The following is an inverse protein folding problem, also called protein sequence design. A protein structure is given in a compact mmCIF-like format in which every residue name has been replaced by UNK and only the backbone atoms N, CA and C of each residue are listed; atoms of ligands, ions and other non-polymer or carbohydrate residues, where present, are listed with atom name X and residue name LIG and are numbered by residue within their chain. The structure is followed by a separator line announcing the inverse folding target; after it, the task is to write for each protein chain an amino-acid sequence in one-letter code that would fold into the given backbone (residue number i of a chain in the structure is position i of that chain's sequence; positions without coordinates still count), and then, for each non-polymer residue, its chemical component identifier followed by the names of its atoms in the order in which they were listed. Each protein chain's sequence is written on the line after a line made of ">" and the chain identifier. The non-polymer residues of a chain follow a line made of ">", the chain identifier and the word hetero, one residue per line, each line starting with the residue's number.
data_IF_199700038374
#
_entry.id   IF_199700038374
#
_cell.length_a   1.000
_cell.length_b   1.000
_cell.length_c   1.000
_cell.angle_alpha   90.00
_cell.angle_beta   90.00
_cell.angle_gamma   90.00
#
_symmetry.space_group_name_H-M   'P 1'
#
loop_
_entity.id
_entity.type
_entity.pdbx_description
1 polymer ?
#
# COMPACT_ATOMS: atom_id res chain seq x y z
N UNK A 1 -19.29 11.25 -47.25
CA UNK A 1 -18.00 11.05 -46.32
C UNK A 1 -18.25 9.59 -45.95
N UNK A 2 -17.16 8.68 -46.33
CA UNK A 2 -17.00 7.44 -46.11
C UNK A 2 -15.99 6.91 -45.26
N UNK A 3 -16.12 5.98 -44.84
CA UNK A 3 -14.88 5.81 -43.47
C UNK A 3 -13.67 5.52 -44.62
N UNK A 4 -13.60 5.54 -45.83
CA UNK A 4 -12.10 5.27 -46.30
C UNK A 4 -11.84 7.22 -46.16
N UNK A 5 -12.46 8.34 -46.21
CA UNK A 5 -12.35 9.26 -46.23
C UNK A 5 -11.87 9.57 -44.76
N UNK A 6 -12.41 8.82 -43.66
CA UNK A 6 -11.96 9.11 -42.44
C UNK A 6 -11.19 8.59 -41.90
N UNK A 7 -10.32 7.81 -42.96
CA UNK A 7 -8.88 6.61 -42.31
C UNK A 7 -8.00 7.36 -43.42
N UNK A 8 -7.93 8.39 -44.27
CA UNK A 8 -7.28 9.58 -45.13
C UNK A 8 -6.81 10.71 -44.33
N UNK A 9 -7.95 11.38 -43.68
CA UNK A 9 -8.06 12.43 -43.15
C UNK A 9 -6.87 11.95 -41.69
N UNK A 10 -7.02 10.68 -40.73
CA UNK A 10 -6.35 10.30 -39.82
C UNK A 10 -4.89 10.40 -39.96
N UNK A 11 -4.51 9.33 -41.03
CA UNK A 11 -3.13 9.29 -41.53
C UNK A 11 -2.08 10.58 -41.82
N UNK A 12 -3.03 11.50 -42.72
CA UNK A 12 -2.41 12.85 -42.59
C UNK A 12 -2.51 13.70 -41.63
N UNK A 13 -2.99 13.49 -40.41
CA UNK A 13 -2.83 13.94 -39.19
C UNK A 13 -1.64 13.44 -38.22
N UNK A 14 -1.53 11.91 -38.35
CA UNK A 14 -0.48 11.44 -37.85
C UNK A 14 1.36 12.06 -38.20
N UNK A 15 1.22 12.16 -39.72
CA UNK A 15 2.43 12.22 -40.74
C UNK A 15 2.75 13.87 -40.11
N UNK A 16 1.53 14.76 -38.96
CA UNK A 16 2.33 16.17 -38.34
C UNK A 16 2.60 16.26 -37.13
N UNK A 17 3.05 15.31 -36.22
CA UNK A 17 3.20 14.94 -35.21
C UNK A 17 4.79 14.47 -35.09
N UNK A 18 5.84 15.05 -35.42
CA UNK A 18 7.01 14.67 -34.97
C UNK A 18 7.27 14.03 -33.29
N UNK A 19 7.07 13.08 -33.15
CA UNK A 19 6.83 12.53 -31.55
C UNK A 19 8.65 12.17 -31.41
N UNK A 20 9.49 13.02 -30.71
CA UNK A 20 10.64 12.69 -30.71
C UNK A 20 10.73 11.61 -29.90
N UNK A 21 12.15 10.64 -29.91
CA UNK A 21 12.01 9.86 -29.41
C UNK A 21 12.21 10.16 -27.55
N UNK A 22 11.40 8.83 -26.89
CA UNK A 22 11.43 8.63 -25.74
C UNK A 22 13.07 8.96 -25.09
N UNK A 23 13.20 9.65 -23.91
CA UNK A 23 14.66 9.71 -23.49
C UNK A 23 14.58 8.46 -22.01
N UNK A 24 14.36 6.99 -23.10
CA UNK A 24 14.87 6.06 -21.90
C UNK A 24 16.38 5.60 -21.50
N UNK A 25 17.20 6.36 -22.23
CA UNK A 25 18.73 6.37 -22.12
C UNK A 25 19.09 7.19 -20.65
N UNK A 26 18.12 8.36 -20.77
CA UNK A 26 18.20 9.51 -19.38
C UNK A 26 17.13 8.69 -18.04
N UNK A 27 16.08 7.88 -18.79
CA UNK A 27 14.98 7.32 -17.76
C UNK A 27 16.00 6.22 -17.03
N UNK A 28 16.97 5.46 -17.81
CA UNK A 28 17.74 4.41 -17.19
C UNK A 28 19.08 4.79 -16.37
N UNK A 29 19.40 6.26 -16.44
CA UNK A 29 20.71 7.25 -16.26
C UNK A 29 20.02 7.35 -14.59
N UNK A 30 18.93 7.88 -14.80
CA UNK A 30 18.03 8.43 -13.18
C UNK A 30 18.02 7.58 -12.54
N UNK A 31 17.78 6.21 -12.50
CA UNK A 31 17.50 4.66 -12.43
C UNK A 31 18.83 4.28 -11.72
N UNK A 32 19.65 4.17 -12.29
CA UNK A 32 20.88 4.36 -11.46
C UNK A 32 21.15 5.06 -10.80
N UNK A 33 21.56 6.21 -11.09
CA UNK A 33 21.60 6.96 -9.83
C UNK A 33 20.72 7.14 -8.54
N UNK A 34 19.43 6.49 -8.63
CA UNK A 34 18.70 6.51 -7.48
C UNK A 34 19.59 5.50 -6.55
N UNK A 35 20.16 4.74 -7.49
CA UNK A 35 19.85 3.13 -6.49
C UNK A 35 21.51 3.28 -5.98
N UNK A 36 22.22 4.11 -6.77
CA UNK A 36 23.91 4.14 -5.96
C UNK A 36 23.27 5.38 -4.85
N UNK A 37 22.52 6.55 -4.77
CA UNK A 37 22.38 6.96 -3.42
C UNK A 37 21.65 6.40 -2.54
N UNK A 38 20.54 5.40 -2.74
CA UNK A 38 20.69 4.48 -2.04
C UNK A 38 21.35 3.44 -1.34
N UNK A 39 22.19 3.05 -1.67
CA UNK A 39 23.81 1.91 -1.62
C UNK A 39 24.35 2.92 -0.46
N UNK A 40 24.33 4.16 -0.96
CA UNK A 40 25.82 5.35 -0.33
C UNK A 40 25.23 5.32 1.59
N UNK A 41 23.97 5.56 1.07
CA UNK A 41 22.97 6.06 2.38
C UNK A 41 23.22 4.55 3.44
N UNK A 42 23.40 3.47 2.94
CA UNK A 42 23.48 2.40 4.02
C UNK A 42 24.75 2.05 4.56
N UNK A 43 25.87 3.08 4.57
CA UNK A 43 27.43 2.91 4.89
C UNK A 43 27.39 4.06 5.64
N UNK A 44 26.70 4.95 5.81
CA UNK A 44 27.37 6.32 6.52
C UNK A 44 26.36 6.62 8.21
N UNK A 45 27.07 5.32 8.99
CA UNK A 45 27.03 5.09 10.47
C UNK A 45 28.13 4.83 10.99
N UNK A 46 28.95 5.89 11.46
CA UNK A 46 30.50 5.86 12.12
C UNK A 46 31.14 7.10 11.95
N UNK A 47 31.35 7.94 12.69
CA UNK A 47 32.19 8.33 13.34
C UNK A 47 31.77 9.15 14.58
N UNK A 48 31.87 8.83 15.90
CA UNK A 48 31.55 9.54 17.08
C UNK A 48 32.83 10.07 17.23
N UNK A 49 32.09 11.71 17.41
CA UNK A 49 33.30 12.73 18.17
C UNK A 49 33.21 12.92 19.81
N UNK A 50 33.89 12.65 20.30
CA UNK A 50 33.94 12.98 21.51
C UNK A 50 33.99 14.26 21.88
N UNK A 51 33.69 15.19 22.97
CA UNK A 51 34.11 16.05 23.66
C UNK A 51 34.22 15.81 25.07
N UNK A 52 35.91 15.66 25.21
CA UNK A 52 36.51 15.95 26.36
C UNK A 52 35.97 17.18 27.31
N UNK A 53 35.67 17.30 28.09
CA UNK A 53 35.86 18.54 29.30
C UNK A 53 36.15 17.56 30.81
N UNK A 54 37.65 17.93 30.87
CA UNK A 54 37.95 17.48 32.10
C UNK A 54 38.51 19.09 32.82
N UNK A 55 37.92 19.06 34.15
CA UNK A 55 38.59 19.95 34.95
C UNK A 55 37.68 19.34 36.50
N UNK A 56 38.15 18.53 37.43
CA UNK A 56 38.94 19.02 38.52
C UNK A 56 38.25 18.69 39.57
N UNK A 57 38.18 17.93 40.69
CA UNK A 57 38.99 17.39 41.66
C UNK A 57 38.29 18.49 42.99
N UNK A 58 37.92 17.86 43.97
CA UNK A 58 38.53 16.73 44.88
C UNK A 58 37.70 16.31 46.25
N UNK A 59 37.22 14.89 46.81
CA UNK A 59 37.40 15.03 48.20
C UNK A 59 36.40 15.87 49.13
N UNK A 60 35.17 14.74 49.73
CA UNK A 60 35.34 14.80 51.44
C UNK A 60 34.24 13.65 51.47
N UNK A 61 34.19 13.07 52.40
CA UNK A 61 33.24 12.39 52.81
C UNK A 61 33.21 12.27 54.45
N UNK A 62 31.78 12.75 54.99
CA UNK A 62 31.72 12.73 56.03
C UNK A 62 30.25 12.16 56.73
N UNK A 63 29.95 11.68 57.53
CA UNK A 63 28.61 10.97 57.89
C UNK A 63 27.89 12.66 58.60
N UNK A 64 26.63 11.65 58.74
CA UNK A 64 25.89 12.91 59.53
C UNK A 64 24.65 13.01 59.22
N UNK A 65 23.22 12.84 60.32
CA UNK A 65 22.98 13.08 60.80
C UNK A 65 20.96 13.95 59.69
N UNK A 66 20.52 13.35 59.76
CA UNK A 66 18.90 13.82 59.95
C UNK A 66 18.18 15.45 60.65
N UNK A 67 18.05 16.35 60.16
CA UNK A 67 16.87 16.81 60.90
C UNK A 67 15.77 17.37 59.94
N UNK A 68 14.32 17.43 60.33
CA UNK A 68 12.76 17.79 59.93
C UNK A 68 12.73 18.76 59.09
N UNK A 69 12.00 18.39 58.10
CA UNK A 69 10.68 19.86 58.06
C UNK A 69 11.46 20.77 56.29
N UNK A 70 10.95 20.21 55.65
CA UNK A 70 10.12 21.40 54.12
C UNK A 70 9.36 20.66 53.56
N UNK A 71 8.08 21.08 53.60
CA UNK A 71 6.85 21.33 53.07
C UNK A 71 7.37 20.78 51.44
N UNK A 72 7.40 20.36 50.91
CA UNK A 72 7.34 20.21 49.54
C UNK A 72 6.09 20.16 48.63
N UNK A 73 5.28 21.68 48.85
CA UNK A 73 4.06 21.85 48.16
C UNK A 73 4.29 21.07 46.41
N UNK A 74 4.20 20.26 46.27
CA UNK A 74 4.22 19.57 44.83
C UNK A 74 3.13 20.24 43.90
N UNK A 75 3.72 20.43 42.36
CA UNK A 75 2.60 20.85 42.01
C UNK A 75 1.52 20.22 41.89
N UNK A 76 0.60 21.11 42.09
CA UNK A 76 -1.05 20.65 42.10
C UNK A 76 -1.34 20.17 40.61
N UNK A 77 -2.11 19.13 40.35
CA UNK A 77 -2.46 18.92 39.12
C UNK A 77 -2.92 20.08 38.53
N UNK A 78 -3.05 20.27 37.73
CA UNK A 78 -3.82 21.16 36.59
C UNK A 78 -5.29 20.68 36.16
N UNK A 79 -6.53 20.99 36.46
CA UNK A 79 -7.30 20.35 36.35
C UNK A 79 -7.31 20.01 34.79
N UNK A 80 -7.21 18.24 34.73
CA UNK A 80 -7.69 18.23 32.92
C UNK A 80 -8.82 18.90 32.42
N UNK A 81 -8.48 19.63 31.34
CA UNK A 81 -9.76 20.51 31.05
C UNK A 81 -10.29 19.21 30.32
N UNK A 82 -11.50 19.31 30.43
CA UNK A 82 -12.56 18.30 30.09
C UNK A 82 -12.64 18.34 28.45
N UNK A 83 -12.44 17.27 27.78
CA UNK A 83 -12.25 16.98 26.51
C UNK A 83 -13.56 17.74 25.55
N UNK A 84 -13.50 18.56 24.98
CA UNK A 84 -14.45 19.14 23.88
C UNK A 84 -15.03 18.03 23.21
N UNK A 85 -16.54 17.73 23.51
CA UNK A 85 -17.42 16.62 23.05
C UNK A 85 -17.36 16.62 21.45
N UNK A 86 -17.16 15.45 20.82
CA UNK A 86 -16.90 14.82 19.52
C UNK A 86 -18.48 15.41 19.12
N UNK A 87 -18.43 16.41 17.54
CA UNK A 87 -19.90 16.39 17.24
C UNK A 87 -20.49 15.54 16.72
N UNK A 88 -21.83 15.56 16.83
CA UNK A 88 -22.88 14.59 16.40
C UNK A 88 -22.61 14.14 14.95
N UNK A 89 -22.94 13.45 14.59
CA UNK A 89 -22.78 12.75 13.07
C UNK A 89 -21.59 12.72 12.55
N UNK A 90 -20.46 12.83 13.51
CA UNK A 90 -19.04 12.32 13.58
C UNK A 90 -18.41 11.03 13.49
N UNK A 91 -17.16 11.18 12.69
CA UNK A 91 -16.80 9.47 13.69
C UNK A 91 -15.01 9.76 13.24
N UNK A 92 -14.32 9.33 14.13
CA UNK A 92 -12.57 9.82 14.75
C UNK A 92 -11.78 9.04 13.68
N UNK A 93 -11.02 9.29 12.95
CA UNK A 93 -10.17 8.96 12.65
C UNK A 93 -8.34 9.54 12.85
N UNK A 94 -7.39 8.74 13.15
CA UNK A 94 -5.85 9.39 13.78
C UNK A 94 -5.23 8.56 13.92
N UNK A 95 -3.73 8.93 14.07
CA UNK A 95 -2.63 8.46 14.58
C UNK A 95 -2.45 7.97 16.11
N UNK A 96 -2.06 7.36 16.79
CA UNK A 96 -1.25 7.50 18.78
C UNK A 96 -3.07 7.90 18.72
N UNK A 97 -3.06 9.00 19.82
CA UNK A 97 -3.61 9.53 20.74
C UNK A 97 -4.37 10.48 19.73
N UNK A 98 -4.03 10.65 18.54
CA UNK A 98 -4.57 12.18 18.21
C UNK A 98 -5.60 11.73 16.96
N UNK A 99 -6.66 12.65 16.61
CA UNK A 99 -7.89 12.04 15.56
C UNK A 99 -8.36 13.30 14.72
N UNK A 100 -9.14 13.36 13.86
CA UNK A 100 -10.07 14.30 13.38
C UNK A 100 -11.34 13.73 13.26
N UNK A 101 -11.96 14.89 13.68
CA UNK A 101 -13.61 14.55 13.74
C UNK A 101 -14.39 14.85 12.27
N UNK A 102 -14.42 13.65 11.41
CA UNK A 102 -14.88 13.88 10.55
C UNK A 102 -16.54 13.81 10.10
N UNK A 103 -17.23 14.49 9.21
CA UNK A 103 -18.21 13.66 9.10
C UNK A 103 -18.49 12.32 8.69
N UNK A 104 -19.90 11.68 9.40
CA UNK A 104 -19.79 10.17 8.99
C UNK A 104 -19.83 9.97 7.54
N UNK A 105 -20.10 10.73 6.75
CA UNK A 105 -20.44 10.41 5.30
C UNK A 105 -19.67 10.31 4.81
N UNK A 106 -18.20 11.38 5.63
CA UNK A 106 -17.28 10.95 4.24
C UNK A 106 -15.93 9.36 4.11
N UNK A 107 -15.59 9.31 2.99
CA UNK A 107 -15.09 7.76 2.70
C UNK A 107 -13.60 8.05 3.37
N UNK A 108 -13.66 6.62 3.46
CA UNK A 108 -11.85 6.67 3.46
C UNK A 108 -11.07 5.96 2.43
N UNK A 109 -10.09 7.13 1.92
CA UNK A 109 -9.87 6.13 0.75
C UNK A 109 -9.58 6.28 -0.46
N UNK A 110 -11.28 7.40 -1.01
CA UNK A 110 -11.68 7.31 -1.50
C UNK A 110 -10.60 7.90 -3.00
N UNK A 111 -9.83 7.35 -3.44
CA UNK A 111 -8.98 7.76 -4.10
C UNK A 111 -9.03 7.20 -6.05
N UNK A 112 -8.77 8.42 -6.93
CA UNK A 112 -8.41 7.68 -8.39
C UNK A 112 -6.82 8.39 -8.44
N UNK A 113 -6.36 7.69 -8.98
CA UNK A 113 -4.81 8.42 -9.65
C UNK A 113 -4.00 9.09 -8.44
N UNK A 114 -4.44 8.78 -6.84
CA UNK A 114 -3.81 9.44 -6.09
C UNK A 114 -4.94 11.21 -5.70
N UNK A 115 -5.79 11.14 -6.14
CA UNK A 115 -7.12 12.42 -6.32
C UNK A 115 -8.31 12.02 -5.39
N UNK A 116 -8.48 12.68 -4.75
CA UNK A 116 -9.93 12.42 -4.13
C UNK A 116 -11.36 11.86 -4.80
N UNK A 117 -12.10 11.62 -5.64
CA UNK A 117 -13.03 11.31 -5.92
C UNK A 117 -14.08 11.45 -5.45
N UNK A 118 -14.35 12.16 -3.81
CA UNK A 118 -15.75 12.47 -3.25
C UNK A 118 -14.87 13.07 -1.67
N UNK A 119 -15.49 13.16 -0.93
CA UNK A 119 -14.75 13.84 0.74
C UNK A 119 -14.48 12.23 1.35
N UNK A 120 -13.33 12.42 1.35
CA UNK A 120 -12.47 11.72 2.38
C UNK A 120 -11.51 11.71 3.42
N UNK A 121 -11.23 10.66 4.18
CA UNK A 121 -10.11 10.85 4.77
C UNK A 121 -8.94 10.08 3.91
N UNK A 122 -8.02 10.47 4.07
CA UNK A 122 -6.69 9.62 3.58
C UNK A 122 -5.70 9.07 4.71
N UNK A 123 -5.72 7.79 4.66
CA UNK A 123 -4.82 7.24 5.82
C UNK A 123 -4.20 5.86 5.33
N UNK A 124 -3.20 5.65 5.75
CA UNK A 124 -2.40 3.83 5.17
C UNK A 124 -2.41 4.03 4.10
N UNK A 125 -2.07 4.90 3.17
CA UNK A 125 -2.10 4.88 1.44
C UNK A 125 -0.21 4.34 1.28
N UNK A 126 0.00 3.12 1.01
CA UNK A 126 1.27 2.68 0.13
C UNK A 126 1.58 2.78 -0.87
N UNK A 127 0.10 2.39 -1.68
CA UNK A 127 0.63 2.84 -3.00
C UNK A 127 -0.27 3.66 -3.83
N UNK A 128 0.00 4.29 -4.25
CA UNK A 128 -1.19 5.25 -5.40
C UNK A 128 -1.11 5.02 -6.75
N UNK A 129 -1.81 4.60 -7.48
CA UNK A 129 -2.18 4.07 -9.07
C UNK A 129 -1.53 5.49 -9.48
N UNK A 130 -0.63 5.21 -10.63
CA UNK A 130 0.22 6.06 -11.35
C UNK A 130 -0.93 5.93 -12.64
N UNK A 131 -1.40 7.39 -12.60
CA UNK A 131 -2.85 7.81 -13.79
C UNK A 131 -2.54 9.07 -14.11
N UNK A 132 -3.40 9.79 -14.86
CA UNK A 132 -3.37 10.83 -15.15
C UNK A 132 -5.13 11.31 -15.35
N UNK A 133 -5.87 11.75 -14.44
CA UNK A 133 -7.26 12.39 -14.44
C UNK A 133 -6.92 13.74 -15.07
N UNK A 134 -7.23 14.06 -16.41
CA UNK A 134 -7.67 15.49 -17.20
C UNK A 134 -8.97 16.17 -16.20
N UNK A 135 -8.64 17.01 -15.37
CA UNK A 135 -9.79 17.85 -14.48
C UNK A 135 -10.57 17.32 -13.67
N UNK A 136 -10.02 16.32 -12.67
CA UNK A 136 -10.74 15.63 -11.44
C UNK A 136 -11.44 16.92 -10.84
N UNK A 137 -12.80 16.71 -10.34
CA UNK A 137 -13.21 17.91 -9.25
C UNK A 137 -12.88 17.37 -8.35
N UNK A 138 -12.72 19.05 -7.43
CA UNK A 138 -11.97 18.72 -6.01
C UNK A 138 -12.86 18.75 -5.42
N UNK A 139 -12.61 17.45 -4.03
CA UNK A 139 -13.28 17.53 -3.11
C UNK A 139 -12.68 17.80 -1.74
N UNK A 140 -13.74 17.79 -0.50
CA UNK A 140 -12.69 18.04 0.74
C UNK A 140 -12.02 16.90 0.87
N UNK A 141 -10.82 17.00 1.40
CA UNK A 141 -10.17 15.69 1.98
C UNK A 141 -9.12 15.74 3.17
N UNK A 142 -8.71 15.30 4.00
CA UNK A 142 -7.86 15.03 4.74
C UNK A 142 -6.41 13.91 4.78
N UNK A 143 -5.44 14.28 4.38
CA UNK A 143 -4.13 12.99 4.78
C UNK A 143 -3.89 13.37 6.22
N UNK A 144 -3.56 11.88 6.63
CA UNK A 144 -3.44 11.53 7.85
C UNK A 144 -1.67 10.46 8.09
N UNK A 145 -1.09 11.42 8.20
CA UNK A 145 0.38 10.44 8.11
C UNK A 145 1.42 10.53 9.46
N UNK A 146 2.12 9.79 9.59
CA UNK A 146 2.97 9.55 10.79
C UNK A 146 3.76 10.94 9.84
N UNK A 147 4.80 11.33 11.31
CA UNK A 147 5.51 12.36 11.11
C UNK A 147 4.91 13.33 10.22
N UNK A 148 6.13 14.24 9.51
CA UNK A 148 5.89 15.14 8.62
C UNK A 148 6.72 15.12 7.05
N UNK A 149 6.46 15.52 5.98
CA UNK A 149 7.47 15.79 5.31
C UNK A 149 8.44 17.21 5.32
N UNK A 150 9.69 16.95 5.80
CA UNK A 150 10.04 18.05 6.03
C UNK A 150 10.50 19.38 4.21
N UNK A 151 10.35 18.57 3.38
CA UNK A 151 10.57 19.52 2.45
C UNK A 151 9.10 20.30 2.01
N UNK A 152 8.22 19.57 2.49
CA UNK A 152 6.70 20.27 2.20
C UNK A 152 6.06 21.14 3.25
N UNK A 153 6.53 20.34 4.59
CA UNK A 153 5.87 21.29 6.25
C UNK A 153 6.79 21.93 6.59
N UNK A 154 6.67 23.61 6.65
CA UNK A 154 7.32 24.69 6.97
C UNK A 154 6.14 25.15 8.19
N UNK A 155 6.52 24.94 9.20
CA UNK A 155 5.99 25.42 10.74
C UNK A 155 5.74 27.40 10.38
N UNK A 156 4.55 27.75 10.39
CA UNK A 156 4.45 29.57 10.55
C UNK A 156 3.71 29.63 12.10
N UNK A 157 2.84 28.52 12.62
CA UNK A 157 2.65 29.11 14.26
C UNK A 157 2.56 27.68 14.87
N UNK A 158 2.75 28.16 16.30
CA UNK A 158 2.71 27.17 17.57
C UNK A 158 1.58 26.99 18.20
N UNK A 159 0.53 26.25 17.89
CA UNK A 159 -0.46 26.21 17.71
C UNK A 159 -1.48 25.10 19.49
N UNK A 160 -2.29 25.22 19.74
CA UNK A 160 -2.25 24.14 21.53
C UNK A 160 -3.98 23.51 20.77
N UNK A 161 -3.81 22.32 21.00
CA UNK A 161 -4.99 21.57 20.43
C UNK A 161 -5.38 20.67 22.14
N UNK A 162 -6.54 20.92 22.21
CA UNK A 162 -7.13 20.17 23.30
C UNK A 162 -5.98 19.94 24.84
N UNK A 163 -4.62 21.08 24.70
CA UNK A 163 -4.16 21.41 25.65
C UNK A 163 -2.56 20.54 25.39
N UNK A 164 -2.28 20.33 24.19
CA UNK A 164 -1.42 19.56 23.60
C UNK A 164 -0.91 20.50 22.19
N UNK A 165 0.68 20.74 22.72
CA UNK A 165 1.60 21.85 21.52
C UNK A 165 1.12 21.40 20.49
N UNK A 166 0.98 22.11 18.86
CA UNK A 166 0.93 21.24 18.08
C UNK A 166 1.54 22.46 16.91
N UNK A 167 1.99 22.44 15.43
CA UNK A 167 2.81 23.28 14.85
C UNK A 167 1.65 23.01 13.31
N UNK A 168 1.63 24.43 12.88
CA UNK A 168 0.55 24.28 11.51
C UNK A 168 1.67 25.30 10.62
N UNK A 169 1.35 25.39 9.58
CA UNK A 169 2.01 26.01 8.41
C UNK A 169 0.87 26.66 7.82
N UNK A 170 0.96 27.88 7.05
CA UNK A 170 0.01 28.84 6.42
C UNK A 170 -0.71 28.06 5.27
N UNK A 171 -1.72 28.74 5.25
CA UNK A 171 -2.29 28.02 4.37
C UNK A 171 -2.13 28.76 2.78
N UNK A 172 -2.01 27.61 2.07
CA UNK A 172 -1.39 27.79 0.40
C UNK A 172 -2.32 27.90 -0.26
N UNK A 173 -2.45 28.44 -1.32
CA UNK A 173 -3.95 28.02 -2.60
C UNK A 173 -3.25 28.17 -3.86
N UNK A 174 -3.37 27.43 -5.16
CA UNK A 174 -2.89 26.88 -6.27
C UNK A 174 -4.13 26.76 -6.93
N UNK A 175 -3.77 27.30 -8.27
CA UNK A 175 -4.51 27.04 -9.21
C UNK A 175 -4.54 25.58 -9.75
N UNK A 176 -5.79 24.96 -9.49
CA UNK A 176 -5.41 23.57 -10.24
C UNK A 176 -6.03 22.68 -11.47
N UNK A 177 -5.55 23.94 -12.29
CA UNK A 177 -6.41 24.10 -13.55
C UNK A 177 -7.85 24.24 -13.69
N UNK A 178 -8.29 24.61 -14.70
CA UNK A 178 -9.55 24.93 -15.23
C UNK A 178 -10.20 25.51 -14.56
N UNK A 179 -10.32 27.05 -13.80
CA UNK A 179 -11.14 27.61 -13.20
C UNK A 179 -11.12 27.25 -11.68
N UNK A 180 -10.60 26.41 -11.10
CA UNK A 180 -10.51 25.45 -10.02
C UNK A 180 -9.50 25.75 -8.76
N UNK A 181 -9.34 26.53 -7.77
CA UNK A 181 -8.58 26.61 -6.26
C UNK A 181 -8.50 25.33 -5.43
N UNK A 182 -7.26 24.90 -4.99
CA UNK A 182 -6.73 24.07 -4.59
C UNK A 182 -5.88 24.54 -3.00
N UNK A 183 -6.75 25.20 -2.14
CA UNK A 183 -6.21 25.25 -0.62
C UNK A 183 -5.68 24.27 0.35
N UNK A 184 -4.42 24.58 0.55
CA UNK A 184 -4.30 23.60 1.57
C UNK A 184 -3.43 23.86 3.05
N UNK A 185 -3.44 23.77 3.81
CA UNK A 185 -2.58 23.71 5.21
C UNK A 185 -2.51 21.69 5.67
N UNK A 186 -1.41 21.92 6.70
CA UNK A 186 -0.95 20.89 7.76
C UNK A 186 -0.92 21.41 9.24
N UNK A 187 -1.54 20.54 10.13
CA UNK A 187 -1.16 20.70 11.68
C UNK A 187 -0.15 19.88 11.98
N UNK A 188 1.04 19.42 12.45
CA UNK A 188 1.42 18.44 13.08
C UNK A 188 1.18 18.42 14.64
N UNK A 189 1.17 17.32 14.96
CA UNK A 189 0.94 16.74 16.61
C UNK A 189 2.00 16.41 16.95
N UNK A 190 3.43 17.29 17.31
CA UNK A 190 4.87 16.27 17.34
C UNK A 190 4.31 15.17 18.30
N UNK A 191 4.14 15.15 19.90
CA UNK A 191 3.84 14.31 21.11
C UNK A 191 2.74 12.97 20.13
N UNK A 192 2.10 13.05 19.07
CA UNK A 192 1.75 11.93 18.66
C UNK A 192 2.19 11.34 17.52
N UNK A 193 3.34 12.19 17.37
CA UNK A 193 4.01 12.23 15.64
C UNK A 193 2.98 12.13 14.76
N UNK A 194 1.89 13.04 14.50
CA UNK A 194 0.73 12.51 13.67
C UNK A 194 0.49 13.97 12.62
N UNK A 195 0.58 13.94 11.71
CA UNK A 195 0.19 15.01 10.69
C UNK A 195 -1.13 15.07 9.96
N UNK A 196 -1.92 16.31 10.31
CA UNK A 196 -3.40 16.22 9.24
C UNK A 196 -3.20 17.35 7.95
N UNK A 197 -2.99 17.49 6.88
CA UNK A 197 -3.14 18.04 5.54
C UNK A 197 -4.40 17.95 5.14
N UNK A 198 -5.39 19.32 5.30
CA UNK A 198 -6.61 19.34 4.98
C UNK A 198 -6.60 20.42 3.40
N UNK A 199 -7.43 19.64 2.54
CA UNK A 199 -7.75 20.21 0.84
C UNK A 199 -8.63 20.41 0.62
N UNK A 200 -8.86 21.84 0.44
CA UNK A 200 -10.35 22.01 -0.34
C UNK A 200 -10.55 23.09 -1.11
N UNK A 201 -11.41 23.80 -1.54
CA UNK A 201 -11.74 24.94 -2.43
C UNK A 201 -11.17 26.15 -1.73
N UNK A 202 -11.21 26.09 -0.35
CA UNK A 202 -11.55 27.88 0.03
C UNK A 202 -10.26 27.39 1.52
N UNK A 203 -9.52 28.72 1.49
CA UNK A 203 -8.83 28.66 2.69
C UNK A 203 -9.54 28.63 3.94
N UNK A 204 -10.74 29.26 3.91
CA UNK A 204 -11.54 28.89 5.28
C UNK A 204 -11.94 27.68 5.46
N UNK A 205 -12.34 26.81 4.61
CA UNK A 205 -12.64 25.72 4.23
C UNK A 205 -11.51 24.71 5.13
N UNK A 206 -10.36 24.90 4.86
CA UNK A 206 -9.17 23.92 4.80
C UNK A 206 -9.31 24.65 6.80
N UNK A 207 -9.01 25.85 6.80
CA UNK A 207 -8.76 26.25 8.50
C UNK A 207 -9.90 25.47 9.30
N UNK A 208 -11.60 25.51 8.85
CA UNK A 208 -12.66 24.79 9.20
C UNK A 208 -12.52 23.27 9.75
N UNK A 209 -12.10 22.80 8.68
CA UNK A 209 -11.21 20.96 8.45
C UNK A 209 -10.65 20.72 10.05
N UNK A 210 -9.59 21.01 9.89
CA UNK A 210 -8.11 21.60 10.59
C UNK A 210 -8.93 21.75 12.41
N UNK A 211 -9.69 22.69 12.37
CA UNK A 211 -10.45 22.58 13.39
C UNK A 211 -10.64 21.42 14.80
N UNK A 212 -11.15 20.36 13.53
CA UNK A 212 -11.52 19.02 13.97
C UNK A 212 -10.55 18.38 14.30
N UNK A 213 -9.43 18.53 14.62
CA UNK A 213 -8.61 17.76 15.49
C UNK A 213 -8.96 17.48 16.63
N UNK A 214 -8.64 16.51 17.66
CA UNK A 214 -8.77 16.08 18.97
C UNK A 214 -7.69 15.42 19.68
N UNK A 215 -7.69 15.51 20.69
CA UNK A 215 -6.63 14.66 21.56
C UNK A 215 -7.20 13.77 22.24
N UNK A 216 -6.90 12.27 22.47
CA UNK A 216 -7.96 11.57 22.89
C UNK A 216 -6.93 10.82 23.66
N UNK A 217 -6.59 11.19 25.11
CA UNK A 217 -5.68 10.35 25.91
C UNK A 217 -5.74 8.68 26.30
N UNK A 218 -7.16 8.61 26.09
CA UNK A 218 -8.19 7.23 26.76
C UNK A 218 -8.25 6.71 25.77
N UNK A 219 -7.95 6.82 24.59
CA UNK A 219 -8.44 6.40 22.67
C UNK A 219 -7.30 6.31 22.22
N UNK A 220 -6.81 5.32 21.81
CA UNK A 220 -5.61 4.85 20.71
C UNK A 220 -6.29 4.56 19.68
N UNK A 221 -5.51 5.22 18.32
CA UNK A 221 -6.00 4.83 16.33
C UNK A 221 -5.24 3.52 16.21
N UNK A 222 -6.27 2.76 15.32
CA UNK A 222 -5.81 1.49 15.14
C UNK A 222 -4.42 1.70 14.12
N UNK A 223 -3.05 0.98 14.08
CA UNK A 223 -1.92 1.69 12.94
C UNK A 223 -2.12 1.20 12.01
N UNK A 224 -1.25 1.62 11.09
CA UNK A 224 -1.56 1.62 9.55
C UNK A 224 -0.35 0.12 9.15
N UNK A 225 -1.26 -0.61 8.25
CA UNK A 225 -0.03 -2.03 8.02
C UNK A 225 0.73 -1.30 7.14
N UNK A 226 0.60 -0.59 6.42
CA UNK A 226 1.34 -0.09 5.18
C UNK A 226 2.69 0.24 5.07
N UNK A 227 3.67 0.53 6.57
CA UNK A 227 4.42 0.47 6.59
C UNK A 227 5.30 -0.76 6.59
N UNK A 228 4.64 -1.55 7.94
CA UNK A 228 5.44 -3.25 7.56
C UNK A 228 5.03 -3.79 6.33
N UNK A 229 4.30 -3.71 5.42
CA UNK A 229 4.30 -4.51 3.76
C UNK A 229 5.17 -4.12 2.75
N UNK A 230 5.88 -3.07 3.55
CA UNK A 230 6.43 -1.82 2.00
C UNK A 230 7.72 -2.07 2.45
N UNK A 231 8.28 -2.30 3.82
CA UNK A 231 9.56 -1.49 4.67
C UNK A 231 10.14 -3.69 4.88
N UNK A 232 8.92 -4.32 5.39
CA UNK A 232 9.47 -5.61 5.38
C UNK A 232 9.16 -6.60 4.23
N UNK A 233 8.58 -6.13 3.19
CA UNK A 233 8.35 -6.84 2.22
C UNK A 233 9.61 -8.32 2.12
N UNK A 234 10.38 -8.03 2.15
CA UNK A 234 11.37 -9.42 2.23
C UNK A 234 11.65 -10.25 3.68
N UNK A 235 10.85 -9.54 4.81
CA UNK A 235 10.56 -10.65 6.01
C UNK A 235 9.30 -10.82 6.82
N UNK A 236 8.77 -11.23 7.69
CA UNK A 236 7.19 -11.64 8.37
C UNK A 236 6.78 -10.15 8.37
N UNK A 237 6.45 -9.11 7.58
CA UNK A 237 5.35 -8.09 7.46
C UNK A 237 4.53 -8.47 8.94
N UNK A 238 3.88 -9.20 8.85
CA UNK A 238 3.19 -9.71 9.96
C UNK A 238 3.03 -9.54 11.31
N UNK A 239 4.23 -10.29 11.25
CA UNK A 239 5.15 -10.00 12.86
C UNK A 239 5.64 -8.50 13.19
N UNK A 240 5.81 -7.71 12.00
CA UNK A 240 6.35 -6.07 12.54
C UNK A 240 5.50 -6.01 12.36
N UNK A 241 3.67 -5.82 11.88
CA UNK A 241 2.47 -5.05 12.01
C UNK A 241 1.92 -5.82 13.62
N UNK A 242 2.41 -7.03 13.99
CA UNK A 242 1.84 -7.64 15.17
C UNK A 242 2.52 -6.32 16.58
N UNK A 243 3.85 -5.99 16.11
CA UNK A 243 4.31 -5.63 17.30
C UNK A 243 4.33 -3.94 17.29
N UNK A 244 4.05 -3.78 16.26
CA UNK A 244 3.02 -2.32 16.12
C UNK A 244 1.96 -2.05 16.28
N UNK A 245 0.65 -2.92 16.80
CA UNK A 245 -0.43 -2.81 17.45
C UNK A 245 0.01 -2.99 18.45
N UNK A 246 0.58 -3.90 19.22
CA UNK A 246 1.09 -4.75 20.71
C UNK A 246 1.47 -3.22 21.43
N UNK A 247 2.51 -2.40 20.41
CA UNK A 247 2.99 -1.10 20.90
C UNK A 247 2.52 -0.29 21.57
N UNK A 248 0.86 -0.32 20.53
CA UNK A 248 -0.05 0.75 20.69
C UNK A 248 -0.99 0.63 21.75
N UNK A 249 -0.61 -0.54 22.19
CA UNK A 249 -1.27 -1.52 24.00
C UNK A 249 -2.52 -2.09 23.13
N UNK A 250 -2.62 -2.51 22.04
CA UNK A 250 -3.46 -3.39 21.31
C UNK A 250 -3.83 -4.97 21.61
N UNK A 251 -4.75 -5.63 21.92
CA UNK A 251 -4.60 -6.95 21.64
C UNK A 251 -4.77 -7.87 20.18
N UNK A 252 -4.13 -8.22 19.63
CA UNK A 252 -4.26 -8.69 18.65
C UNK A 252 -4.45 -10.40 18.32
N UNK A 253 -5.78 -10.88 17.68
CA UNK A 253 -5.98 -11.73 17.03
C UNK A 253 -5.38 -11.83 15.55
N UNK A 254 -4.82 -12.73 15.22
CA UNK A 254 -3.82 -13.25 14.35
C UNK A 254 -5.06 -14.60 13.31
N UNK A 255 -5.53 -14.07 11.92
CA UNK A 255 -6.18 -14.86 11.47
C UNK A 255 -5.11 -14.88 9.74
N UNK A 256 -5.64 -16.37 9.44
CA UNK A 256 -4.59 -16.56 8.20
C UNK A 256 -5.42 -16.99 6.96
N UNK A 257 -5.11 -16.30 5.97
CA UNK A 257 -5.89 -16.39 4.50
C UNK A 257 -4.97 -16.89 3.46
N UNK A 258 -5.25 -18.38 3.20
CA UNK A 258 -4.33 -18.47 1.95
C UNK A 258 -4.05 -17.92 1.02
N UNK A 259 -3.38 -17.96 0.46
CA UNK A 259 -3.00 -17.04 -1.29
C UNK A 259 -1.68 -17.79 -1.65
N UNK A 260 -2.06 -18.42 -2.63
CA UNK A 260 -1.29 -19.36 -3.18
C UNK A 260 -0.35 -18.28 -4.01
N UNK A 261 1.70 -19.05 -4.04
CA UNK A 261 2.24 -18.17 -4.94
C UNK A 261 2.74 -16.97 -3.97
N UNK A 262 1.93 -15.82 -2.95
CA UNK A 262 2.37 -14.99 -2.26
C UNK A 262 3.32 -15.45 -0.95
N UNK A 263 3.72 -14.67 -0.50
CA UNK A 263 4.54 -14.59 0.52
C UNK A 263 3.68 -14.63 1.68
N UNK A 264 3.72 -15.67 2.80
CA UNK A 264 3.18 -15.57 4.11
C UNK A 264 3.62 -14.66 4.78
N UNK A 265 2.39 -14.43 6.13
CA UNK A 265 3.02 -13.00 6.73
C UNK A 265 2.80 -11.87 5.96
N UNK A 266 2.37 -11.74 4.82
CA UNK A 266 1.77 -10.42 4.40
C UNK A 266 0.47 -10.30 4.79
N UNK A 267 0.42 -8.65 5.08
CA UNK A 267 -1.01 -8.34 5.91
C UNK A 267 -1.88 -7.88 5.04
N UNK A 268 -3.19 -8.77 4.75
CA UNK A 268 -3.80 -8.41 4.01
C UNK A 268 -5.24 -7.42 4.61
N UNK A 269 -5.32 -7.30 5.88
CA UNK A 269 -6.34 -5.91 6.59
C UNK A 269 -6.56 -6.41 7.94
N UNK A 270 -6.77 -5.23 8.82
CA UNK A 270 -7.05 -5.21 10.07
C UNK A 270 -8.61 -4.71 10.40
N UNK A 271 -8.96 -5.10 11.43
CA UNK A 271 -10.86 -4.79 12.16
C UNK A 271 -10.36 -4.18 13.24
N UNK A 272 -10.87 -3.20 13.84
CA UNK A 272 -11.24 -2.06 13.19
C UNK A 272 -10.23 -1.48 11.95
N UNK A 273 -10.32 -1.05 10.98
CA UNK A 273 -9.68 -0.33 9.99
C UNK A 273 -8.68 0.83 10.83
N UNK A 274 -7.22 0.75 9.83
CA UNK A 274 -6.70 1.70 9.88
C UNK A 274 -6.81 2.98 10.56
N UNK A 275 -6.37 3.90 11.60
CA UNK A 275 -6.73 5.11 12.24
C UNK A 275 -8.11 4.81 12.96
N UNK A 276 -8.86 4.17 13.02
CA UNK A 276 -10.25 3.92 13.71
C UNK A 276 -9.79 4.31 15.32
N UNK A 277 -10.16 4.52 16.27
CA UNK A 277 -10.00 5.48 17.18
C UNK A 277 -10.94 4.10 18.31
N UNK A 278 -9.68 3.39 19.40
CA UNK A 278 -10.32 2.66 19.92
C UNK A 278 -9.92 2.49 21.12
N UNK A 279 -10.33 1.48 22.49
CA UNK A 279 -9.46 1.67 23.87
C UNK A 279 -8.45 0.72 23.66
N UNK A 280 -7.53 1.56 24.72
CA UNK A 280 -6.59 0.43 25.08
C UNK A 280 -7.02 -1.01 25.77
N UNK A 281 -6.27 -1.51 24.86
CA UNK A 281 -6.52 -3.43 25.83
C UNK A 281 -7.68 -3.83 24.51
N UNK A 282 -8.57 -2.89 23.49
CA UNK A 282 -9.28 -3.44 23.04
C UNK A 282 -8.82 -4.40 21.78
N UNK A 283 -9.14 -5.39 21.65
CA UNK A 283 -9.02 -6.83 20.26
C UNK A 283 -9.11 -5.91 19.06
N UNK A 284 -7.87 -5.97 18.27
CA UNK A 284 -7.93 -6.08 16.84
C UNK A 284 -7.77 -7.42 16.29
N UNK A 285 -8.35 -7.72 14.94
CA UNK A 285 -8.33 -8.65 14.18
C UNK A 285 -7.33 -8.64 12.62
N UNK A 286 -6.16 -9.01 12.90
CA UNK A 286 -5.35 -8.81 11.82
C UNK A 286 -5.68 -10.11 11.07
N UNK A 287 -5.34 -9.66 9.65
CA UNK A 287 -5.72 -11.02 8.88
C UNK A 287 -4.41 -11.04 8.39
N UNK A 288 -3.73 -12.19 7.74
CA UNK A 288 -2.48 -12.15 6.86
C UNK A 288 -2.51 -13.40 6.03
N UNK A 289 -1.52 -13.32 5.18
CA UNK A 289 -0.87 -14.62 3.99
C UNK A 289 -0.76 -15.68 5.27
N UNK A 290 -1.60 -17.03 4.83
CA UNK A 290 -1.02 -18.34 5.61
C UNK A 290 -0.02 -18.60 4.96
N UNK A 291 0.97 -19.44 6.18
CA UNK A 291 2.12 -20.54 5.44
C UNK A 291 1.50 -21.53 4.57
N UNK A 292 2.37 -21.95 3.65
CA UNK A 292 1.86 -23.09 2.91
C UNK A 292 1.40 -24.19 2.79
N UNK A 293 0.64 -24.72 3.23
CA UNK A 293 0.56 -26.39 3.77
C UNK A 293 1.64 -27.05 3.33
N UNK A 294 1.87 -27.04 1.69
CA UNK A 294 2.66 -27.61 1.28
C UNK A 294 3.23 -27.06 -0.22
N UNK A 295 3.69 -27.79 -1.24
CA UNK A 295 4.66 -27.07 -2.28
C UNK A 295 3.40 -26.77 -3.61
N UNK A 296 2.25 -27.18 -3.55
CA UNK A 296 1.20 -26.92 -4.35
C UNK A 296 0.50 -25.39 -3.83
N UNK A 297 0.75 -24.61 -2.56
CA UNK A 297 0.36 -23.71 -1.97
C UNK A 297 1.53 -22.60 -2.35
N UNK A 298 2.67 -22.93 -2.46
CA UNK A 298 3.93 -21.73 -3.13
C UNK A 298 4.13 -21.49 -4.57
N UNK A 299 2.92 -21.86 -5.10
CA UNK A 299 2.70 -21.09 -6.49
C UNK A 299 0.95 -20.63 -6.85
N UNK A 300 1.01 -19.93 -7.86
CA UNK A 300 -0.39 -19.67 -8.51
C UNK A 300 -0.03 -19.94 -10.04
N UNK A 301 -1.11 -20.61 -10.62
CA UNK A 301 -1.02 -20.95 -11.96
C UNK A 301 -2.25 -20.06 -12.75
N UNK A 302 -2.09 -19.72 -13.64
CA UNK A 302 -3.20 -18.97 -14.07
C UNK A 302 -2.85 -19.67 -16.06
N UNK A 303 -4.12 -19.83 -16.56
CA UNK A 303 -3.98 -20.40 -18.00
C UNK A 303 -4.94 -19.17 -18.73
N UNK A 304 -4.14 -19.05 -20.02
CA UNK A 304 -4.59 -18.20 -21.13
C UNK A 304 -4.74 -19.13 -22.30
N UNK A 305 -5.58 -18.72 -23.01
CA UNK A 305 -5.89 -19.07 -24.57
C UNK A 305 -6.45 -18.23 -25.20
N UNK A 306 -6.15 -18.06 -26.41
CA UNK A 306 -6.29 -17.38 -28.04
C UNK A 306 -6.83 -18.21 -28.76
N UNK A 307 -7.93 -17.64 -29.87
CA UNK A 307 -8.36 -18.35 -31.12
C UNK A 307 -6.69 -18.39 -32.10
N UNK A 308 -7.10 -19.08 -32.91
CA UNK A 308 -6.46 -19.20 -34.15
C UNK A 308 -5.94 -17.91 -35.35
N UNK A 309 -4.84 -17.81 -35.45
CA UNK A 309 -4.49 -16.26 -36.38
C UNK A 309 -4.00 -15.28 -35.16
N UNK A 310 -3.65 -14.17 -35.57
CA UNK A 310 -3.23 -13.30 -34.61
C UNK A 310 -4.64 -12.96 -33.54
N UNK A 311 -5.33 -13.73 -32.97
CA UNK A 311 -6.13 -13.10 -32.21
C UNK A 311 -6.14 -12.72 -31.09
N UNK A 312 -6.19 -11.62 -30.27
CA UNK A 312 -6.28 -11.02 -29.31
C UNK A 312 -7.54 -11.46 -28.38
N UNK A 313 -8.20 -12.47 -28.49
CA UNK A 313 -9.02 -12.74 -27.61
C UNK A 313 -8.75 -13.68 -26.70
N UNK A 314 -8.19 -13.15 -25.45
CA UNK A 314 -7.36 -14.20 -24.22
C UNK A 314 -8.71 -14.55 -23.60
N UNK A 315 -8.59 -15.58 -23.48
CA UNK A 315 -9.73 -16.59 -22.54
C UNK A 315 -9.12 -16.79 -21.31
N UNK A 316 -9.21 -16.12 -20.30
CA UNK A 316 -8.51 -16.61 -18.82
C UNK A 316 -9.35 -17.62 -17.97
N UNK A 317 -8.12 -18.31 -17.50
CA UNK A 317 -8.42 -18.70 -16.09
C UNK A 317 -7.87 -18.94 -15.43
N UNK A 318 -8.42 -18.55 -13.68
CA UNK A 318 -7.62 -18.25 -12.36
C UNK A 318 -7.03 -19.54 -12.18
N UNK A 319 -6.43 -19.50 -11.33
CA UNK A 319 -5.84 -20.18 -10.20
C UNK A 319 -6.68 -21.18 -9.53
N UNK A 320 -7.56 -20.52 -9.18
CA UNK A 320 -8.64 -21.26 -8.30
C UNK A 320 -9.55 -22.43 -9.37
N UNK A 321 -10.17 -21.77 -10.48
CA UNK A 321 -10.71 -22.94 -11.39
C UNK A 321 -9.55 -23.63 -12.44
N UNK A 322 -8.41 -23.89 -11.73
CA UNK A 322 -7.56 -24.64 -12.47
C UNK A 322 -7.44 -25.95 -11.19
N UNK A 323 -7.38 -25.46 -10.01
CA UNK A 323 -6.99 -26.53 -9.03
C UNK A 323 -8.73 -27.28 -8.99
N UNK A 324 -9.99 -26.34 -9.01
CA UNK A 324 -11.14 -27.32 -8.96
C UNK A 324 -11.11 -28.01 -10.23
N UNK A 325 -10.01 -27.76 -11.26
CA UNK A 325 -10.39 -28.52 -12.93
C UNK A 325 -11.32 -28.04 -13.38
N UNK A 326 -11.19 -27.33 -14.61
CA UNK A 326 -11.84 -26.39 -15.39
C UNK A 326 -11.93 -27.03 -16.94
N UNK A 327 -12.85 -26.72 -17.58
CA UNK A 327 -13.11 -27.46 -19.00
C UNK A 327 -13.20 -26.30 -19.77
N UNK A 328 -12.64 -26.00 -20.84
CA UNK A 328 -12.54 -24.87 -21.97
C UNK A 328 -12.79 -25.30 -23.57
N UNK A 329 -13.03 -24.71 -24.38
CA UNK A 329 -13.91 -24.82 -25.56
C UNK A 329 -12.07 -24.32 -26.50
N UNK A 330 -11.48 -24.56 -27.67
CA UNK A 330 -10.83 -24.28 -28.50
C UNK A 330 -11.52 -24.73 -29.98
N UNK A 331 -11.06 -23.77 -30.60
CA UNK A 331 -10.95 -23.85 -32.26
C UNK A 331 -9.88 -24.40 -32.72
N UNK A 332 -10.17 -25.13 -33.78
CA UNK A 332 -8.67 -25.71 -34.10
C UNK A 332 -7.30 -24.87 -35.14
N UNK A 333 -6.10 -24.66 -34.15
CA UNK A 333 -5.29 -24.07 -34.51
C UNK A 333 -5.07 -22.92 -33.58
N UNK A 334 -5.73 -22.97 -32.42
CA UNK A 334 -5.94 -21.94 -31.27
C UNK A 334 -4.62 -22.45 -30.53
N UNK A 335 -4.22 -21.29 -29.44
CA UNK A 335 -2.63 -21.56 -28.23
C UNK A 335 -3.81 -21.43 -27.27
N UNK A 336 -2.89 -22.07 -26.44
CA UNK A 336 -3.12 -22.17 -25.05
C UNK A 336 -1.88 -22.49 -24.00
N UNK A 337 -1.65 -21.66 -23.16
CA UNK A 337 -0.62 -21.39 -21.81
C UNK A 337 -0.93 -21.26 -20.97
N UNK A 338 0.28 -21.80 -20.15
CA UNK A 338 -0.01 -21.87 -18.51
C UNK A 338 1.00 -20.82 -18.21
N UNK A 339 0.74 -20.33 -17.35
CA UNK A 339 1.81 -19.33 -16.59
C UNK A 339 1.18 -19.17 -14.81
N UNK A 340 2.65 -18.52 -14.10
CA UNK A 340 2.46 -18.70 -13.28
C UNK A 340 3.50 -17.13 -11.98
N UNK A 341 3.13 -17.52 -10.87
CA UNK A 341 4.19 -16.63 -9.92
C UNK A 341 4.55 -17.58 -8.62
N UNK A 342 5.31 -16.92 -8.06
CA UNK A 342 5.59 -17.98 -6.90
C UNK A 342 7.07 -18.32 -6.74
N UNK A 343 7.24 -18.94 -5.36
CA UNK A 343 8.89 -19.29 -5.13
C UNK A 343 8.79 -21.33 -5.90
N UNK A 344 8.24 -20.97 -6.81
CA UNK A 344 8.21 -22.80 -7.75
C UNK A 344 7.81 -22.67 -9.05
N UNK A 345 7.47 -21.31 -9.19
CA UNK A 345 7.44 -21.12 -10.96
C UNK A 345 8.68 -21.18 -11.56
N UNK A 346 9.51 -21.63 -11.39
CA UNK A 346 10.54 -22.37 -12.19
C UNK A 346 10.53 -23.68 -12.33
N UNK A 347 9.84 -24.15 -11.70
CA UNK A 347 9.70 -25.73 -11.88
C UNK A 347 8.26 -26.12 -12.42
N UNK A 348 7.83 -24.93 -12.75
CA UNK A 348 6.28 -24.90 -13.73
C UNK A 348 6.04 -25.84 -15.10
N UNK A 349 5.07 -26.81 -14.76
CA UNK A 349 4.79 -27.86 -15.88
C UNK A 349 3.74 -28.37 -16.19
N UNK A 350 3.85 -29.18 -17.48
CA UNK A 350 2.33 -29.11 -17.98
C UNK A 350 2.42 -30.77 -18.78
N UNK A 351 1.66 -31.72 -18.65
CA UNK A 351 1.56 -32.77 -19.46
C UNK A 351 0.08 -32.74 -19.90
N UNK A 352 0.05 -33.29 -21.59
CA UNK A 352 -0.93 -33.33 -22.36
C UNK A 352 -1.25 -34.75 -22.18
N UNK A 353 -2.64 -35.63 -21.99
CA UNK A 353 -2.72 -36.84 -22.59
C UNK A 353 -3.58 -36.51 -23.40
N UNK A 354 -4.07 -36.97 -24.74
CA UNK A 354 -5.15 -36.86 -25.83
C UNK A 354 -4.69 -36.71 -26.73
N UNK A 355 -5.07 -36.46 -27.78
CA UNK A 355 -4.49 -36.31 -29.21
C UNK A 355 -4.93 -35.02 -30.08
N UNK A 356 -5.93 -33.82 -28.89
CA UNK A 356 -5.93 -32.99 -29.77
C UNK A 356 -5.15 -31.67 -29.16
N UNK A 357 -4.24 -32.05 -28.43
CA UNK A 357 -2.89 -30.76 -28.43
C UNK A 357 -1.79 -31.11 -28.76
N UNK A 358 -0.84 -30.34 -29.28
CA UNK A 358 0.38 -30.84 -29.46
C UNK A 358 1.34 -29.89 -28.81
N UNK A 359 2.75 -29.89 -28.06
CA UNK A 359 3.35 -28.77 -27.58
C UNK A 359 3.56 -27.75 -28.37
N UNK A 360 3.64 -26.58 -28.23
CA UNK A 360 3.71 -25.27 -29.03
C UNK A 360 5.23 -24.82 -28.58
N UNK A 361 6.62 -24.67 -29.62
CA UNK A 361 7.53 -24.11 -29.34
C UNK A 361 7.81 -22.54 -28.90
N UNK A 362 6.85 -22.07 -28.58
CA UNK A 362 6.91 -20.79 -28.70
C UNK A 362 7.85 -20.17 -27.61
N UNK A 363 8.77 -20.16 -28.35
CA UNK A 363 10.56 -19.85 -27.02
C UNK A 363 10.04 -18.15 -26.66
N UNK A 364 9.63 -17.41 -27.26
CA UNK A 364 9.35 -16.17 -27.02
C UNK A 364 8.54 -15.81 -26.07
N UNK A 365 7.34 -16.61 -25.56
CA UNK A 365 6.34 -16.81 -25.12
C UNK A 365 6.72 -15.85 -23.54
N UNK A 366 5.75 -15.44 -22.75
CA UNK A 366 5.77 -15.00 -21.30
C UNK A 366 6.55 -16.48 -20.38
N UNK A 367 7.21 -16.20 -19.55
CA UNK A 367 8.04 -17.20 -18.75
C UNK A 367 8.89 -18.59 -19.45
N UNK A 368 9.48 -18.68 -20.92
CA UNK A 368 9.93 -19.65 -21.63
C UNK A 368 9.58 -21.11 -20.63
N UNK A 369 7.99 -21.57 -21.12
CA UNK A 369 7.68 -22.32 -20.90
C UNK A 369 6.44 -23.19 -20.88
N UNK A 370 5.40 -24.08 -21.81
CA UNK A 370 4.40 -24.44 -21.74
C UNK A 370 3.46 -23.82 -22.90
N UNK A 371 3.06 -23.60 -23.75
CA UNK A 371 1.78 -23.68 -24.58
C UNK A 371 1.48 -24.96 -25.37
N UNK A 372 0.66 -24.80 -25.83
CA UNK A 372 0.23 -26.14 -26.88
C UNK A 372 -0.74 -25.44 -27.96
N UNK A 373 -0.87 -25.72 -28.75
CA UNK A 373 -1.56 -25.74 -29.88
C UNK A 373 -2.46 -26.49 -30.30
N UNK A 374 -3.74 -26.10 -30.44
CA UNK A 374 -4.86 -27.27 -30.83
C UNK A 374 -4.67 -27.95 -32.20
N UNK A 375 -4.46 -28.98 -32.53
CA UNK A 375 -4.02 -29.63 -33.71
C UNK A 375 -4.90 -30.55 -34.43
N UNK A 376 -6.01 -31.34 -33.36
CA UNK A 376 -6.74 -32.03 -33.94
C UNK A 376 -8.75 -32.21 -32.98
N UNK A 377 -9.40 -32.11 -34.04
CA UNK A 377 -10.51 -32.15 -33.12
C UNK A 377 -10.82 -33.07 -32.23
N UNK A 378 -11.26 -33.10 -31.27
CA UNK A 378 -11.22 -34.07 -29.98
C UNK A 378 -11.30 -33.56 -28.57
N UNK A 379 -10.94 -34.26 -27.76
CA UNK A 379 -10.58 -33.70 -26.10
C UNK A 379 -8.91 -34.10 -25.81
N UNK A 380 -8.41 -33.48 -25.04
CA UNK A 380 -7.38 -33.84 -24.67
C UNK A 380 -7.22 -33.09 -22.90
N UNK A 381 -6.48 -33.71 -22.03
CA UNK A 381 -6.34 -32.94 -20.94
C UNK A 381 -4.92 -32.57 -20.37
N UNK A 382 -5.17 -31.75 -19.81
CA UNK A 382 -3.32 -30.90 -19.28
C UNK A 382 -3.26 -30.84 -17.65
N UNK A 383 -2.36 -31.92 -17.43
CA UNK A 383 -2.22 -32.25 -16.08
C UNK A 383 -0.92 -30.79 -15.54
N UNK A 384 -1.62 -29.80 -14.84
CA UNK A 384 -0.32 -28.53 -14.18
C UNK A 384 0.09 -29.26 -13.39
N UNK A 385 1.62 -29.22 -13.49
CA UNK A 385 2.07 -29.81 -12.28
C UNK A 385 3.43 -28.92 -11.83
N UNK A 386 4.27 -29.12 -10.16
CA UNK A 386 5.72 -28.73 -10.57
C UNK A 386 6.47 -29.54 -9.76
N UNK A 387 7.90 -29.67 -9.89
CA UNK A 387 8.15 -30.19 -8.80
C UNK A 387 8.78 -29.45 -7.66
N UNK A 388 8.86 -30.02 -6.81
CA UNK A 388 9.15 -30.22 -5.27
C UNK A 388 10.09 -31.48 -4.60
N UNK A 389 11.56 -31.05 -4.39
CA UNK A 389 11.97 -32.16 -3.48
C UNK A 389 12.48 -33.30 -4.69
N UNK A 390 12.23 -33.33 -5.73
CA UNK A 390 12.66 -34.03 -6.86
C UNK A 390 11.02 -34.92 -7.11
N UNK A 391 10.16 -34.42 -6.51
CA UNK A 391 8.82 -35.05 -6.82
C UNK A 391 8.06 -34.50 -7.45
N UNK A 392 7.00 -35.02 -8.27
CA UNK A 392 5.66 -34.31 -9.34
C UNK A 392 5.17 -34.06 -8.13
N UNK A 393 4.78 -32.91 -7.85
CA UNK A 393 2.84 -32.06 -7.12
C UNK A 393 2.29 -31.75 -8.30
N UNK A 394 0.71 -32.26 -8.47
CA UNK A 394 -0.22 -31.73 -9.38
C UNK A 394 -0.78 -30.42 -8.72
N UNK A 395 -1.06 -29.61 -9.33
CA UNK A 395 -1.70 -28.57 -9.31
C UNK A 395 -3.12 -28.53 -9.57
N UNK A 396 -3.52 -28.74 -10.72
CA UNK A 396 -4.95 -29.12 -11.21
C UNK A 396 -4.82 -29.31 -12.61
N UNK A 397 -5.85 -29.60 -13.42
CA UNK A 397 -6.12 -30.56 -14.32
C UNK A 397 -7.40 -29.51 -15.01
N UNK A 398 -6.88 -29.55 -16.87
CA UNK A 398 -7.93 -28.22 -17.58
C UNK A 398 -7.90 -29.74 -18.55
N UNK A 399 -9.46 -29.59 -19.02
CA UNK A 399 -9.90 -30.30 -19.86
C UNK A 399 -10.28 -29.59 -21.54
N UNK A 400 -9.72 -29.60 -22.21
CA UNK A 400 -9.39 -28.52 -23.19
C UNK A 400 -10.60 -29.71 -24.19
N UNK A 401 -11.52 -28.96 -25.31
CA UNK A 401 -12.31 -29.59 -25.98
C UNK A 401 -12.02 -28.63 -27.14
N UNK A 402 -11.34 -29.51 -28.80
CA UNK A 402 -11.28 -29.16 -29.67
C UNK A 402 -12.30 -29.10 -30.55
N UNK A 403 -12.85 -28.10 -31.80
CA UNK A 403 -13.81 -28.25 -32.42
C UNK A 403 -13.28 -27.97 -33.75
#
# INVERSE_FOLDING_TARGET
>A
MTDHDLADLLERSADRVSIGAAPVAQMLGAAADLRRHRARRRVATGVAAAVLVAAGGTVAALAGTSPDDHDSAGPRPTPSRAAVPVPAGSRLVGIGHSAIAVPEGWSTNALRCGVATGPTVVIDVTVVEACGLLHPPMFDSVWIERGVNPAMFHPSEDIVIDGVDAQRDDVTCADAGGSRRLCSATVYVPSADASYRAEASTATRVDEILSWIRILPDEVAVPGFGPANSEHQDDDAGEHYRAALEAAGLEVRVVTEPRPGFKAGYVLGVSPGPGTMVQPGDSVTMTEIAEPRGPADEIAVGLNSVGPGDSMDYRGRSDAQLRAGTRIHLDLGGTIWVYGSGKRVGTLAGEVSGPALALDDWKQGPNHGRSWQAVSAGTSTITITITAAGERVVIGTVTVVVS
#
